data_IF_278738788034
#
_entry.id   IF_278738788034
#
_cell.length_a   1.000
_cell.length_b   1.000
_cell.length_c   1.000
_cell.angle_alpha   90.00
_cell.angle_beta   90.00
_cell.angle_gamma   90.00
#
_symmetry.space_group_name_H-M   'P 1'
#
loop_
_entity.id
_entity.type
_entity.pdbx_description
1 polymer ?
#
# COMPACT_ATOMS: atom_id res chain seq x y z
N UNK A 1 6.04 13.93 -22.73
CA UNK A 1 5.74 12.83 -21.73
C UNK A 1 6.54 12.75 -21.00
N UNK A 2 7.74 11.90 -20.87
CA UNK A 2 8.58 11.45 -19.82
C UNK A 2 9.13 12.44 -18.65
N UNK A 3 8.74 13.54 -18.76
CA UNK A 3 9.12 14.10 -17.39
C UNK A 3 7.83 14.38 -16.78
N UNK A 4 7.05 13.96 -16.69
CA UNK A 4 5.71 14.04 -16.33
C UNK A 4 5.33 12.95 -15.50
N UNK A 5 5.87 11.86 -16.09
CA UNK A 5 5.82 10.19 -15.06
C UNK A 5 6.93 10.33 -13.77
N UNK A 6 7.94 11.05 -14.07
CA UNK A 6 8.82 11.02 -13.40
C UNK A 6 8.55 12.32 -11.61
N UNK A 7 7.69 13.37 -12.22
CA UNK A 7 6.83 14.16 -11.70
C UNK A 7 5.67 13.97 -10.86
N UNK A 8 5.22 13.16 -11.66
CA UNK A 8 4.15 12.33 -10.79
C UNK A 8 4.43 11.22 -9.61
N UNK A 9 5.61 10.59 -10.16
CA UNK A 9 6.55 9.68 -8.96
C UNK A 9 6.55 10.57 -7.79
N UNK A 10 7.39 11.37 -8.02
CA UNK A 10 7.66 12.63 -6.83
C UNK A 10 6.39 13.49 -6.02
N UNK A 11 5.41 13.53 -7.21
CA UNK A 11 4.21 13.73 -6.50
C UNK A 11 3.49 13.33 -5.16
N UNK A 12 3.23 12.01 -5.77
CA UNK A 12 2.87 10.45 -5.46
C UNK A 12 3.68 10.60 -4.11
N UNK A 13 4.81 10.76 -3.94
CA UNK A 13 5.63 10.59 -2.44
C UNK A 13 5.10 12.02 -1.68
N UNK A 14 5.44 12.92 -2.18
CA UNK A 14 4.76 14.17 -1.47
C UNK A 14 3.40 14.33 -1.26
N UNK A 15 2.93 13.55 -1.66
CA UNK A 15 1.10 13.24 -1.53
C UNK A 15 1.75 12.22 0.16
N UNK A 16 2.13 11.40 0.00
CA UNK A 16 2.75 10.60 1.07
C UNK A 16 2.75 10.78 2.69
N UNK A 17 3.55 11.97 1.78
CA UNK A 17 4.03 12.72 3.11
C UNK A 17 3.26 14.05 3.27
N UNK A 18 2.71 14.39 2.60
CA UNK A 18 1.85 15.52 2.74
C UNK A 18 0.96 15.16 4.12
N UNK A 19 1.24 15.43 5.00
CA UNK A 19 0.34 15.77 6.15
C UNK A 19 -1.09 16.45 6.14
N UNK A 20 -1.96 15.38 5.22
CA UNK A 20 -3.57 15.82 5.84
C UNK A 20 -3.53 15.59 6.99
N UNK A 21 -4.13 17.02 7.80
CA UNK A 21 -4.33 17.23 9.20
C UNK A 21 -5.72 16.70 9.09
N UNK A 22 -5.81 14.95 9.95
CA UNK A 22 -6.42 14.33 10.35
C UNK A 22 -7.32 15.14 11.32
N UNK A 23 -7.94 16.07 11.73
CA UNK A 23 -8.91 16.73 12.92
C UNK A 23 -9.58 15.50 13.66
N UNK A 24 -8.62 15.36 14.42
CA UNK A 24 -9.02 14.01 15.74
C UNK A 24 -10.18 15.08 16.34
N UNK A 25 -11.53 13.99 15.85
CA UNK A 25 -12.58 14.26 16.81
C UNK A 25 -12.51 13.93 18.04
N UNK A 26 -12.92 14.66 19.02
CA UNK A 26 -13.09 14.47 20.68
C UNK A 26 -13.18 12.84 20.65
N UNK A 27 -11.70 12.67 21.59
CA UNK A 27 -11.59 11.30 22.51
C UNK A 27 -12.39 11.55 23.66
N UNK A 28 -13.33 10.23 23.93
CA UNK A 28 -13.75 10.87 25.07
C UNK A 28 -12.74 9.33 26.09
N UNK A 29 -12.52 10.31 27.37
CA UNK A 29 -11.50 9.64 27.96
C UNK A 29 -12.59 9.74 29.56
N UNK A 30 -11.55 8.69 30.19
CA UNK A 30 -12.37 8.41 31.27
C UNK A 30 -11.35 7.18 32.25
N UNK A 31 -11.34 7.22 33.53
CA UNK A 31 -10.28 6.87 34.25
C UNK A 31 -10.94 6.23 35.67
N UNK A 32 -10.38 5.22 36.30
CA UNK A 32 -10.79 4.82 36.89
C UNK A 32 -9.30 4.57 38.17
N UNK A 33 -9.30 4.28 39.71
CA UNK A 33 -8.03 4.11 40.10
C UNK A 33 -8.82 2.89 41.07
N UNK A 34 -8.37 1.35 41.23
CA UNK A 34 -8.22 1.04 41.80
C UNK A 34 -7.31 0.59 43.09
N UNK A 35 -7.46 0.16 44.51
CA UNK A 35 -6.73 0.20 45.85
C UNK A 35 -6.22 -1.09 45.85
N UNK A 36 -5.29 -1.91 46.34
CA UNK A 36 -4.95 -3.01 46.95
C UNK A 36 -4.76 -4.52 45.63
N UNK A 37 -3.91 -3.20 44.72
CA UNK A 37 -3.27 -4.34 43.76
C UNK A 37 -1.73 -4.49 43.50
N UNK A 38 -1.76 -6.16 43.73
CA UNK A 38 -0.40 -6.75 43.50
C UNK A 38 0.57 -7.31 42.23
N UNK A 39 0.88 -5.97 41.83
CA UNK A 39 1.43 -6.14 40.46
C UNK A 39 3.16 -5.74 40.56
N UNK A 40 3.61 -5.61 39.91
CA UNK A 40 4.97 -5.36 39.72
C UNK A 40 6.20 -5.84 41.06
N UNK A 41 5.67 -7.50 40.96
CA UNK A 41 6.67 -8.10 41.87
C UNK A 41 6.33 -7.66 43.41
N UNK A 42 4.81 -7.57 43.33
CA UNK A 42 4.81 -7.58 44.79
C UNK A 42 4.10 -6.10 45.26
N UNK A 43 5.48 -5.21 44.38
CA UNK A 43 5.41 -3.75 45.02
C UNK A 43 3.85 -2.26 44.49
N UNK A 44 3.55 -2.60 43.57
CA UNK A 44 2.38 -1.50 43.57
C UNK A 44 1.40 -1.54 44.32
N UNK A 45 0.64 -0.53 44.43
CA UNK A 45 -0.48 -0.83 45.69
C UNK A 45 -1.94 0.01 45.21
N UNK A 46 -1.81 0.50 43.82
CA UNK A 46 -2.76 1.49 43.49
C UNK A 46 -2.43 0.75 41.70
N UNK A 47 -3.89 0.44 40.98
CA UNK A 47 -3.90 0.13 39.71
C UNK A 47 -4.54 1.27 38.91
N UNK A 48 -4.02 2.61 38.02
CA UNK A 48 -4.54 3.09 37.49
C UNK A 48 -5.24 2.62 35.64
N UNK A 49 -6.72 2.34 35.51
CA UNK A 49 -7.29 2.01 34.22
C UNK A 49 -7.60 3.52 33.67
N UNK A 50 -7.13 3.47 32.57
CA UNK A 50 -7.86 4.75 31.55
C UNK A 50 -8.44 3.59 30.52
N UNK A 51 -9.83 4.40 29.79
CA UNK A 51 -10.36 4.05 29.50
C UNK A 51 -10.68 5.14 27.81
N UNK A 52 -10.06 4.95 27.03
CA UNK A 52 -10.41 5.82 25.70
C UNK A 52 -11.45 5.38 24.65
N UNK A 53 -12.68 5.96 24.64
CA UNK A 53 -13.53 5.48 23.53
C UNK A 53 -13.36 6.28 22.68
N UNK A 54 -13.26 5.88 21.14
CA UNK A 54 -13.49 6.03 19.97
C UNK A 54 -14.36 6.23 19.48
N UNK A 55 -15.54 7.38 19.51
CA UNK A 55 -16.51 7.49 18.86
C UNK A 55 -16.31 7.95 17.16
N UNK A 56 -15.30 8.03 16.72
CA UNK A 56 -15.01 7.46 15.25
C UNK A 56 -15.34 6.32 14.60
N UNK A 57 -15.36 6.53 13.11
CA UNK A 57 -15.43 5.20 12.14
C UNK A 57 -14.69 4.92 11.90
N UNK A 58 -12.82 5.78 12.13
CA UNK A 58 -11.64 5.33 11.80
C UNK A 58 -10.79 4.58 12.95
N UNK A 59 -9.92 4.00 12.52
CA UNK A 59 -9.07 3.41 13.67
C UNK A 59 -7.86 4.64 14.30
N UNK A 60 -8.18 4.49 15.65
CA UNK A 60 -7.09 5.71 16.09
C UNK A 60 -5.63 5.11 16.86
N UNK A 61 -4.57 5.56 15.95
CA UNK A 61 -3.32 5.32 16.87
C UNK A 61 -2.63 6.39 17.33
N UNK A 62 -1.79 6.21 18.25
CA UNK A 62 -1.25 7.05 19.09
C UNK A 62 -0.11 6.80 20.07
N UNK A 63 0.30 7.70 20.56
CA UNK A 63 0.66 7.61 21.95
C UNK A 63 0.47 8.22 23.38
N UNK A 64 0.64 7.38 24.42
CA UNK A 64 -0.50 7.73 25.41
C UNK A 64 0.62 8.01 26.63
N UNK A 65 1.10 9.25 27.17
CA UNK A 65 1.54 9.27 28.49
C UNK A 65 1.18 10.18 29.91
N UNK A 66 1.53 9.09 30.55
CA UNK A 66 0.34 9.00 32.05
C UNK A 66 1.56 9.13 32.83
N UNK A 67 1.43 10.53 33.93
CA UNK A 67 1.98 10.93 34.85
C UNK A 67 1.00 11.20 35.52
N UNK A 68 1.39 11.10 37.29
CA UNK A 68 0.44 11.42 38.22
C UNK A 68 1.35 12.59 38.74
N UNK A 69 0.84 13.80 38.86
CA UNK A 69 1.45 15.53 39.32
C UNK A 69 0.92 15.59 40.62
N UNK A 70 1.43 15.88 41.58
CA UNK A 70 1.57 17.25 43.01
C UNK A 70 2.55 17.88 43.33
N UNK A 71 2.51 18.93 43.87
CA UNK A 71 3.51 19.59 44.74
C UNK A 71 4.69 20.03 44.15
N UNK A 72 4.70 19.62 42.75
CA UNK A 72 6.02 19.39 42.10
C UNK A 72 6.70 17.60 42.27
N UNK A 73 6.12 17.19 42.65
CA UNK A 73 5.97 15.17 42.44
C UNK A 73 5.68 14.89 41.49
N UNK A 74 6.76 14.39 40.65
CA UNK A 74 5.93 13.07 39.39
C UNK A 74 6.18 12.09 40.46
N UNK A 75 4.82 11.21 39.64
CA UNK A 75 4.48 9.62 40.44
C UNK A 75 4.71 9.31 39.20
N UNK A 76 5.61 8.09 38.98
CA UNK A 76 5.55 7.17 37.76
C UNK A 76 5.15 5.73 38.00
N UNK A 77 4.80 5.30 36.98
CA UNK A 77 3.97 4.20 37.25
C UNK A 77 5.50 2.57 37.21
N UNK A 78 5.51 1.47 37.72
CA UNK A 78 6.53 0.61 37.89
C UNK A 78 6.59 -0.56 36.99
N UNK A 79 5.92 -0.33 35.86
CA UNK A 79 5.94 -1.21 34.55
C UNK A 79 7.08 -0.92 34.00
N UNK A 80 7.31 -2.04 33.26
CA UNK A 80 8.77 -2.51 32.50
C UNK A 80 9.20 -1.25 32.09
N UNK A 81 10.49 -0.55 31.54
CA UNK A 81 10.83 0.14 30.71
C UNK A 81 10.41 0.51 28.92
N UNK A 82 10.07 -1.07 28.63
CA UNK A 82 9.63 -1.21 27.35
C UNK A 82 7.95 -1.73 27.31
N UNK A 83 7.33 -0.86 27.92
CA UNK A 83 6.06 -0.85 27.80
C UNK A 83 5.82 0.11 26.31
N UNK A 84 5.58 -0.34 25.44
CA UNK A 84 5.55 0.61 24.36
C UNK A 84 3.88 1.59 24.85
N UNK A 85 4.33 2.66 25.08
CA UNK A 85 2.85 3.98 25.01
C UNK A 85 1.92 3.76 23.70
N UNK A 86 2.12 2.96 23.23
CA UNK A 86 1.34 2.78 21.56
C UNK A 86 -0.25 2.66 22.13
N UNK A 87 -1.39 3.47 22.43
CA UNK A 87 -2.63 2.89 21.96
C UNK A 87 -3.39 2.89 20.86
N UNK A 88 -4.59 1.84 20.57
CA UNK A 88 -4.99 1.47 19.44
C UNK A 88 -6.40 1.23 20.12
N UNK A 89 -7.59 2.37 19.06
CA UNK A 89 -8.62 1.84 19.82
C UNK A 89 -9.81 1.50 18.47
N UNK A 90 -10.44 1.03 18.04
CA UNK A 90 -11.12 0.82 16.91
C UNK A 90 -12.27 1.49 17.12
N UNK A 91 -12.83 1.49 15.64
CA UNK A 91 -14.33 2.27 15.69
C UNK A 91 -15.25 2.02 16.73
N UNK A 92 -15.97 3.16 17.04
CA UNK A 92 -17.13 2.55 18.31
C UNK A 92 -16.30 1.28 19.74
N UNK A 93 -15.42 1.41 19.67
CA UNK A 93 -14.97 0.46 20.63
C UNK A 93 -14.03 1.60 21.69
N UNK A 94 -13.98 1.05 23.43
CA UNK A 94 -12.96 1.47 24.15
C UNK A 94 -11.77 0.62 24.51
N UNK A 95 -11.00 0.98 24.61
CA UNK A 95 -9.73 0.94 24.77
C UNK A 95 -9.46 0.81 26.10
N UNK A 96 -8.84 -0.04 27.32
CA UNK A 96 -8.38 0.11 28.39
C UNK A 96 -6.99 -0.13 28.70
N UNK A 97 -6.12 0.84 29.41
CA UNK A 97 -4.70 0.82 29.33
C UNK A 97 -4.82 1.08 31.09
N UNK A 98 -3.71 0.23 31.64
CA UNK A 98 -3.53 0.04 32.79
C UNK A 98 -1.94 0.32 33.12
N UNK A 99 -2.12 1.37 34.57
CA UNK A 99 -1.00 1.60 35.01
C UNK A 99 -0.79 1.56 36.66
N UNK A 100 0.06 0.65 36.59
CA UNK A 100 0.19 0.49 37.99
C UNK A 100 1.88 1.53 39.21
N UNK A 101 0.64 1.80 40.28
CA UNK A 101 1.79 2.78 40.70
C UNK A 101 2.01 2.44 42.60
N UNK A 102 3.13 2.42 42.56
CA UNK A 102 3.82 1.65 44.33
C UNK A 102 3.16 2.82 45.26
N UNK A 103 2.49 4.03 44.86
CA UNK A 103 2.24 4.91 45.99
C UNK A 103 1.83 6.03 44.85
N UNK A 104 0.64 6.59 45.26
CA UNK A 104 0.19 7.80 45.00
C UNK A 104 -0.60 8.65 46.09
N UNK A 105 -0.67 10.08 45.86
CA UNK A 105 -0.67 11.15 46.82
C UNK A 105 -2.38 10.81 47.04
N UNK A 106 -3.06 10.99 48.40
CA UNK A 106 -4.52 11.60 49.03
C UNK A 106 -5.31 12.37 47.43
N UNK A 107 -4.98 12.98 46.96
CA UNK A 107 -5.35 14.22 46.05
C UNK A 107 -3.96 14.72 44.49
N UNK A 108 -4.37 14.41 43.79
CA UNK A 108 -3.30 15.16 42.58
C UNK A 108 -4.09 15.34 41.37
N UNK A 109 -3.83 15.35 40.41
CA UNK A 109 -4.13 15.43 38.84
C UNK A 109 -3.11 14.07 38.28
N UNK A 110 -4.02 13.21 37.22
CA UNK A 110 -3.57 12.43 36.86
C UNK A 110 -3.48 13.10 34.66
N UNK A 111 -2.26 13.32 34.61
CA UNK A 111 -1.83 13.83 33.33
C UNK A 111 -2.27 13.02 31.94
N UNK A 112 -2.59 13.20 31.36
CA UNK A 112 -2.57 12.22 29.77
C UNK A 112 -2.24 12.69 28.74
N UNK A 113 -1.23 12.14 28.13
CA UNK A 113 -1.27 12.95 26.95
C UNK A 113 -0.92 11.98 25.66
N UNK A 114 -2.05 12.36 24.80
CA UNK A 114 -2.35 11.70 23.44
C UNK A 114 -1.42 12.47 22.28
N UNK A 115 -0.82 11.46 21.23
CA UNK A 115 -0.23 11.91 20.52
C UNK A 115 -0.84 11.05 19.24
N UNK A 116 -1.54 11.74 18.38
CA UNK A 116 -2.21 11.25 17.37
C UNK A 116 -1.85 12.14 16.15
N UNK A 117 -0.68 11.00 15.45
CA UNK A 117 -0.27 11.53 13.95
C UNK A 117 0.45 12.70 14.66
N UNK A 118 0.49 13.84 13.75
CA UNK A 118 0.98 15.22 14.73
C UNK A 118 0.65 15.91 15.36
N UNK A 119 -0.65 15.30 16.08
CA UNK A 119 -1.10 16.26 16.56
C UNK A 119 -1.00 15.87 18.36
N UNK A 120 -1.14 16.80 19.39
CA UNK A 120 -1.11 16.15 20.77
C UNK A 120 -1.94 17.22 21.51
N UNK A 121 -2.74 16.28 22.29
CA UNK A 121 -4.08 16.54 23.42
C UNK A 121 -3.37 16.25 24.75
N UNK A 122 -3.67 16.79 25.80
CA UNK A 122 -3.48 17.00 26.94
C UNK A 122 -4.60 16.83 27.82
N UNK A 123 -5.00 15.85 28.69
CA UNK A 123 -5.87 15.89 29.53
C UNK A 123 -5.34 15.70 30.94
N UNK A 124 -6.00 16.82 31.76
CA UNK A 124 -5.72 16.76 33.34
C UNK A 124 -7.13 16.56 33.78
N UNK A 125 -6.83 15.46 34.48
CA UNK A 125 -7.80 14.57 35.53
C UNK A 125 -7.89 14.80 36.89
N UNK A 126 -8.44 15.30 37.38
CA UNK A 126 -8.34 15.63 39.15
C UNK A 126 -8.69 14.78 39.94
N UNK A 127 -8.43 14.05 41.06
CA UNK A 127 -8.50 12.71 41.67
C UNK A 127 -8.16 13.05 43.65
N UNK A 128 -9.05 12.30 44.22
CA UNK A 128 -8.90 12.31 45.44
C UNK A 128 -9.26 11.03 46.03
N UNK A 129 -8.20 10.59 47.17
CA UNK A 129 -8.08 9.24 47.90
C UNK A 129 -8.80 9.44 49.00
N UNK A 130 -9.82 8.43 49.76
CA UNK A 130 -10.39 7.11 49.15
C UNK A 130 -11.39 7.59 47.79
N UNK A 131 -11.50 7.11 46.77
CA UNK A 131 -12.40 6.90 45.97
C UNK A 131 -13.79 6.77 46.74
N UNK A 132 -14.42 7.72 46.46
CA UNK A 132 -16.19 7.43 46.31
C UNK A 132 -16.60 6.52 45.45
N UNK A 133 -17.45 5.21 45.59
CA UNK A 133 -17.27 4.42 44.49
C UNK A 133 -18.64 4.91 43.52
N UNK A 134 -18.75 6.34 43.46
CA UNK A 134 -18.99 6.87 41.71
C UNK A 134 -17.80 7.76 41.32
N UNK A 135 -16.49 7.56 41.96
CA UNK A 135 -15.69 8.30 40.52
C UNK A 135 -15.91 8.20 39.38
N UNK A 136 -16.79 7.89 38.52
CA UNK A 136 -16.40 7.97 37.02
C UNK A 136 -16.79 9.13 36.31
N UNK A 137 -15.40 9.84 36.44
CA UNK A 137 -15.14 10.91 35.66
C UNK A 137 -15.45 11.08 34.89
N UNK A 138 -16.85 10.62 34.39
CA UNK A 138 -16.55 11.56 32.42
C UNK A 138 -16.83 12.73 32.12
N UNK A 139 -15.45 12.81 32.07
CA UNK A 139 -15.18 14.43 31.36
C UNK A 139 -14.96 14.23 30.05
N UNK A 140 -16.74 14.70 29.57
CA UNK A 140 -16.57 14.55 27.97
C UNK A 140 -16.09 16.43 28.00
N UNK A 141 -15.03 16.35 27.20
CA UNK A 141 -14.30 17.76 26.96
C UNK A 141 -14.67 17.59 25.30
N UNK A 142 -16.04 18.69 25.40
CA UNK A 142 -16.56 18.99 23.99
C UNK A 142 -15.42 20.19 23.77
N UNK A 143 -14.06 19.40 22.86
CA UNK A 143 -12.92 20.60 22.67
C UNK A 143 -14.10 21.82 21.78
N UNK A 144 -14.77 22.96 22.58
CA UNK A 144 -14.98 24.44 21.54
C UNK A 144 -14.56 24.38 20.10
N UNK A 145 -14.45 23.79 19.39
CA UNK A 145 -13.62 24.07 18.01
C UNK A 145 -14.69 25.54 17.60
N UNK A 146 -14.16 26.63 17.52
CA UNK A 146 -14.75 27.69 16.43
C UNK A 146 -14.35 27.27 15.10
N UNK A 147 -15.68 27.19 14.17
CA UNK A 147 -16.02 26.90 13.10
C UNK A 147 -14.54 26.73 12.51
N UNK A 148 -14.39 25.77 11.54
CA UNK A 148 -14.20 25.80 10.09
C UNK A 148 -14.75 24.12 9.24
N UNK A 149 -15.50 24.78 8.04
CA UNK A 149 -16.50 24.21 7.64
C UNK A 149 -16.07 22.52 7.02
N UNK A 150 -16.92 21.51 7.11
CA UNK A 150 -17.12 20.36 5.91
C UNK A 150 -16.22 20.38 4.97
N UNK A 151 -15.42 19.39 5.15
CA UNK A 151 -14.75 18.54 4.22
C UNK A 151 -14.66 16.85 4.35
N UNK A 152 -15.47 16.41 3.08
CA UNK A 152 -16.40 15.42 2.74
C UNK A 152 -15.43 13.81 3.13
N UNK A 153 -16.05 12.90 3.61
CA UNK A 153 -15.26 11.56 4.03
C UNK A 153 -15.53 10.99 2.32
N UNK A 154 -13.83 10.86 2.20
CA UNK A 154 -13.19 10.12 1.43
C UNK A 154 -11.68 9.21 2.00
N UNK A 155 -11.85 8.30 2.44
CA UNK A 155 -10.65 7.40 2.65
C UNK A 155 -10.10 7.09 1.58
N UNK A 156 -9.14 7.57 1.12
CA UNK A 156 -8.18 7.18 0.16
C UNK A 156 -7.07 6.11 0.49
N UNK A 157 -7.29 4.59 0.15
CA UNK A 157 -6.47 3.37 0.46
C UNK A 157 -5.03 4.13 0.90
N UNK A 158 -4.57 5.00 0.04
CA UNK A 158 -3.03 5.27 0.52
C UNK A 158 -3.03 6.17 1.74
N UNK A 159 -3.76 6.37 2.21
CA UNK A 159 -3.94 7.12 4.33
C UNK A 159 -3.50 5.86 5.19
N UNK A 160 -5.04 4.73 4.55
CA UNK A 160 -4.71 3.78 5.81
C UNK A 160 -3.26 3.09 5.32
N UNK A 161 -2.95 2.67 3.87
CA UNK A 161 -1.12 2.02 3.75
C UNK A 161 -0.13 3.05 4.34
N UNK A 162 -0.63 4.12 4.60
CA UNK A 162 0.90 5.25 5.18
C UNK A 162 0.71 5.35 6.95
N UNK A 163 -0.82 4.90 7.75
CA UNK A 163 -0.40 5.10 8.73
C UNK A 163 0.07 3.53 9.12
N UNK A 164 -0.42 2.05 8.64
CA UNK A 164 0.73 1.19 8.57
C UNK A 164 2.09 1.22 8.58
N UNK A 165 2.79 1.39 7.55
CA UNK A 165 3.94 1.88 7.04
C UNK A 165 4.56 2.82 8.34
N UNK A 166 4.13 3.58 8.73
CA UNK A 166 4.41 4.71 10.19
C UNK A 166 4.68 3.93 11.31
N UNK A 167 3.78 3.18 11.60
CA UNK A 167 3.74 2.20 12.81
C UNK A 167 4.70 0.99 12.65
N UNK A 168 4.82 0.18 11.59
CA UNK A 168 5.95 -0.82 11.26
C UNK A 168 7.53 0.24 11.73
N UNK A 169 7.93 1.59 10.91
CA UNK A 169 9.04 2.21 11.04
C UNK A 169 9.22 2.76 12.19
N UNK A 170 8.07 3.06 13.31
CA UNK A 170 8.59 3.26 14.49
C UNK A 170 8.54 2.49 15.63
N UNK A 171 8.38 0.86 15.23
CA UNK A 171 8.68 -0.27 15.79
C UNK A 171 9.97 -0.53 15.69
N UNK A 172 10.54 -0.39 14.49
CA UNK A 172 11.96 -0.77 14.00
C UNK A 172 12.72 0.71 14.91
N UNK A 173 12.05 1.60 14.39
CA UNK A 173 13.00 2.78 14.96
C UNK A 173 13.16 2.35 16.34
N UNK A 174 12.47 2.18 17.68
CA UNK A 174 12.50 2.02 18.82
C UNK A 174 13.35 0.20 19.12
N UNK A 175 13.18 -0.63 18.46
CA UNK A 175 14.03 -1.68 18.68
C UNK A 175 15.44 -1.24 18.16
N UNK A 176 16.15 -0.81 17.20
CA UNK A 176 17.03 -0.20 16.97
C UNK A 176 17.57 0.56 18.37
N UNK A 177 17.05 1.06 19.52
CA UNK A 177 17.25 2.14 20.02
C UNK A 177 17.69 3.56 19.83
N UNK A 178 17.28 3.87 18.36
CA UNK A 178 17.65 5.29 17.86
C UNK A 178 17.16 6.66 18.72
N UNK A 179 16.10 6.10 19.56
CA UNK A 179 15.96 7.41 20.46
C UNK A 179 16.38 8.29 21.04
N UNK A 180 17.94 7.57 21.51
CA UNK A 180 18.82 8.24 22.39
C UNK A 180 19.20 9.49 21.48
N UNK A 181 19.42 9.20 20.03
CA UNK A 181 20.70 9.97 19.37
C UNK A 181 20.07 10.61 18.16
N UNK A 182 18.39 10.59 17.57
CA UNK A 182 17.86 10.89 16.47
C UNK A 182 16.27 11.05 16.89
N UNK A 183 15.40 12.32 16.82
CA UNK A 183 14.43 12.39 16.78
C UNK A 183 13.60 11.53 15.36
N UNK A 184 12.59 11.42 15.93
CA UNK A 184 11.78 10.31 14.43
C UNK A 184 11.49 10.90 13.62
N UNK A 185 11.29 12.35 13.45
CA UNK A 185 11.15 13.01 12.50
C UNK A 185 12.78 13.06 11.52
N UNK A 186 13.28 13.24 12.00
CA UNK A 186 14.96 13.19 11.28
C UNK A 186 14.99 11.69 11.30
N UNK A 187 14.77 10.35 11.26
CA UNK A 187 14.82 9.77 10.74
C UNK A 187 14.02 9.39 10.22
N UNK A 188 13.16 9.44 10.09
CA UNK A 188 12.29 9.39 8.80
C UNK A 188 12.66 10.60 7.43
N UNK A 189 13.18 11.34 7.65
CA UNK A 189 13.79 12.26 6.74
C UNK A 189 15.12 11.62 6.18
N UNK A 190 15.75 11.27 7.25
CA UNK A 190 17.40 10.24 6.29
C UNK A 190 16.81 9.18 5.97
N UNK A 191 15.49 8.33 6.26
CA UNK A 191 15.35 6.96 5.37
C UNK A 191 14.73 7.55 3.78
N UNK A 192 13.86 8.70 3.73
CA UNK A 192 13.18 8.94 2.58
C UNK A 192 14.25 9.49 1.52
N UNK A 193 15.29 10.22 2.62
CA UNK A 193 16.50 11.01 1.39
C UNK A 193 16.80 9.92 0.94
N UNK A 194 17.66 8.80 1.66
CA UNK A 194 18.00 7.33 1.35
C UNK A 194 17.38 6.46 0.10
N UNK A 195 16.25 6.29 0.49
CA UNK A 195 15.24 6.07 -0.48
C UNK A 195 14.90 6.76 -1.71
N UNK A 196 14.88 7.53 -1.66
CA UNK A 196 15.00 8.78 -3.01
C UNK A 196 16.34 8.20 -4.13
N UNK A 197 17.53 8.62 -2.99
CA UNK A 197 18.95 8.88 -3.76
C UNK A 197 19.35 7.01 -4.47
N UNK A 198 18.18 5.88 -3.60
CA UNK A 198 18.78 4.51 -3.94
C UNK A 198 17.57 4.39 -5.33
N UNK A 199 16.82 4.67 -5.40
CA UNK A 199 15.41 4.77 -6.31
C UNK A 199 16.24 5.74 -7.57
N UNK A 200 16.63 7.04 -7.47
CA UNK A 200 17.42 7.74 -8.42
C UNK A 200 18.28 6.95 -8.99
N UNK A 201 19.51 6.24 -8.57
CA UNK A 201 20.59 5.45 -8.89
C UNK A 201 20.11 4.25 -9.77
N UNK A 202 19.31 3.64 -9.52
CA UNK A 202 18.60 2.47 -10.27
C UNK A 202 18.21 3.37 -11.72
N UNK A 203 17.11 4.41 -11.50
CA UNK A 203 16.62 5.23 -13.03
C UNK A 203 17.58 5.44 -13.55
N UNK A 204 18.67 6.39 -13.15
CA UNK A 204 20.23 6.88 -13.86
C UNK A 204 20.54 5.48 -14.62
N UNK A 205 20.89 4.20 -13.78
CA UNK A 205 21.15 2.98 -14.49
C UNK A 205 20.41 2.51 -15.67
N UNK A 206 18.70 2.41 -15.19
CA UNK A 206 18.18 2.34 -16.53
C UNK A 206 18.10 3.13 -17.45
N UNK A 207 18.59 4.34 -17.47
CA UNK A 207 18.03 5.23 -18.49
C UNK A 207 19.15 4.94 -19.35
N UNK A 208 20.39 4.67 -18.53
CA UNK A 208 21.62 4.59 -19.49
C UNK A 208 21.69 3.51 -20.42
N UNK A 209 21.14 2.37 -19.31
CA UNK A 209 21.16 0.86 -20.62
C UNK A 209 19.90 0.81 -21.68
N UNK A 210 19.27 1.79 -20.92
CA UNK A 210 18.15 2.04 -22.08
C UNK A 210 18.11 2.85 -23.45
N UNK A 211 19.43 3.85 -23.08
CA UNK A 211 20.43 4.56 -24.25
C UNK A 211 21.75 3.82 -25.01
N UNK A 212 21.81 2.65 -24.54
CA UNK A 212 22.79 1.69 -24.84
C UNK A 212 21.77 0.47 -25.80
N UNK A 213 20.81 0.38 -25.50
CA UNK A 213 19.99 -0.99 -26.05
C UNK A 213 19.12 -0.25 -27.33
N UNK A 214 19.52 0.97 -27.21
CA UNK A 214 18.68 1.99 -28.33
C UNK A 214 19.57 2.09 -29.40
N UNK A 215 20.70 2.33 -29.36
CA UNK A 215 22.07 2.34 -30.13
C UNK A 215 22.12 0.96 -30.60
N UNK A 216 22.15 -0.15 -29.64
CA UNK A 216 22.11 -1.52 -30.33
C UNK A 216 21.04 -1.91 -31.26
N UNK A 217 19.41 -1.45 -30.66
CA UNK A 217 18.66 -1.38 -31.92
C UNK A 217 18.92 -0.75 -32.96
N UNK A 218 19.33 0.51 -33.38
CA UNK A 218 19.21 1.19 -34.47
C UNK A 218 20.69 1.07 -35.37
N UNK A 219 21.85 0.40 -34.83
CA UNK A 219 22.70 -0.66 -35.72
C UNK A 219 21.98 -1.75 -36.54
N UNK A 220 21.24 -2.39 -35.38
CA UNK A 220 20.82 -3.95 -35.80
C UNK A 220 19.71 -3.82 -36.69
N UNK A 221 18.98 -2.69 -36.93
CA UNK A 221 18.15 -2.41 -37.95
C UNK A 221 18.53 -1.87 -38.86
N UNK A 222 19.96 -0.70 -39.05
CA UNK A 222 20.60 -0.31 -39.89
C UNK A 222 21.31 -1.81 -41.08
N UNK A 223 21.54 -3.02 -39.84
CA UNK A 223 21.96 -4.10 -40.77
C UNK A 223 21.11 -5.11 -41.06
N UNK A 224 19.64 -5.09 -40.69
CA UNK A 224 18.64 -5.92 -40.96
C UNK A 224 17.65 -5.01 -42.33
N UNK A 225 17.58 -3.93 -42.21
CA UNK A 225 17.61 -3.08 -43.90
C UNK A 225 18.62 -3.44 -44.64
N UNK A 226 19.52 -3.50 -44.79
CA UNK A 226 20.10 -4.37 -45.73
C UNK A 226 20.19 -5.66 -46.34
N UNK A 227 19.59 -6.71 -45.21
CA UNK A 227 19.34 -8.18 -45.40
C UNK A 227 17.61 -8.57 -45.33
N UNK A 228 16.67 -7.53 -45.01
CA UNK A 228 15.71 -7.58 -45.62
C UNK A 228 14.51 -7.26 -47.12
N UNK A 229 15.28 -8.36 -47.61
CA UNK A 229 14.69 -8.96 -48.78
C UNK A 229 13.29 -9.28 -48.73
N UNK A 230 12.11 -9.06 -50.37
CA UNK A 230 10.86 -8.04 -49.68
C UNK A 230 10.07 -8.73 -49.89
N UNK A 231 9.83 -9.35 -48.28
CA UNK A 231 8.54 -10.19 -47.70
C UNK A 231 7.89 -8.84 -47.26
N UNK A 232 6.77 -8.54 -47.94
CA UNK A 232 5.85 -7.50 -47.17
C UNK A 232 4.82 -7.66 -46.25
N UNK A 233 6.06 -7.70 -44.62
CA UNK A 233 4.90 -8.31 -43.79
C UNK A 233 3.73 -7.19 -43.72
N UNK A 234 3.29 -6.87 -44.42
CA UNK A 234 1.89 -5.87 -44.02
C UNK A 234 0.38 -6.29 -43.30
N UNK A 235 0.35 -7.45 -43.40
CA UNK A 235 -1.27 -8.38 -42.98
C UNK A 235 -1.60 -10.28 -42.19
N UNK A 236 -0.09 -10.19 -41.84
CA UNK A 236 -0.23 -11.32 -40.67
C UNK A 236 -1.71 -11.42 -39.86
N UNK A 237 -2.75 -11.26 -40.24
CA UNK A 237 -3.94 -11.72 -39.59
C UNK A 237 -3.64 -12.90 -38.32
N UNK A 238 -3.26 -13.14 -37.28
CA UNK A 238 -2.82 -14.15 -36.62
C UNK A 238 -3.60 -14.79 -36.17
N UNK A 239 -4.78 -14.98 -35.97
CA UNK A 239 -6.28 -15.60 -35.79
C UNK A 239 -7.04 -14.80 -36.57
N UNK A 240 -7.76 -16.33 -37.71
CA UNK A 240 -8.93 -15.85 -38.31
C UNK A 240 -9.85 -17.54 -38.13
N UNK A 241 -10.97 -17.61 -38.59
CA UNK A 241 -12.04 -18.42 -38.70
C UNK A 241 -11.84 -18.77 -39.83
N UNK A 242 -11.31 -20.76 -39.58
CA UNK A 242 -11.61 -21.36 -41.30
C UNK A 242 -12.69 -21.32 -41.77
N UNK A 243 -13.21 -20.81 -43.03
CA UNK A 243 -13.99 -20.30 -43.63
C UNK A 243 -14.93 -21.65 -44.21
N UNK A 244 -14.30 -23.08 -43.99
CA UNK A 244 -14.46 -24.37 -44.36
C UNK A 244 -15.23 -25.07 -43.14
N UNK A 245 -14.33 -24.95 -41.85
CA UNK A 245 -15.09 -25.37 -40.60
C UNK A 245 -15.24 -24.71 -39.76
N UNK A 246 -15.44 -23.53 -39.71
CA UNK A 246 -15.59 -22.20 -39.00
C UNK A 246 -14.94 -22.52 -37.59
N UNK A 247 -13.83 -23.10 -37.23
CA UNK A 247 -13.24 -23.32 -36.51
C UNK A 247 -12.10 -21.43 -36.46
N UNK A 248 -12.10 -21.35 -35.08
CA UNK A 248 -10.29 -20.41 -35.04
C UNK A 248 -9.50 -21.08 -35.01
N UNK A 249 -8.55 -20.29 -35.52
CA UNK A 249 -6.98 -21.07 -35.59
C UNK A 249 -6.01 -20.15 -35.27
N UNK A 250 -5.04 -20.50 -34.88
CA UNK A 250 -3.67 -19.59 -34.62
C UNK A 250 -2.69 -19.52 -35.85
N UNK A 251 -2.35 -18.80 -36.73
CA UNK A 251 -1.68 -18.33 -37.83
C UNK A 251 -2.38 -19.05 -39.20
N UNK A 252 -3.46 -18.54 -39.44
CA UNK A 252 -4.33 -18.93 -40.23
C UNK A 252 -3.58 -18.87 -42.05
N UNK A 253 -3.76 -20.21 -42.80
CA UNK A 253 -3.50 -20.19 -43.76
C UNK A 253 -4.23 -19.05 -44.98
N UNK A 254 -3.46 -18.02 -45.70
CA UNK A 254 -4.63 -17.13 -46.68
C UNK A 254 -4.22 -17.87 -48.29
N UNK A 255 -5.35 -18.56 -48.48
CA UNK A 255 -5.32 -19.30 -49.91
C UNK A 255 -4.99 -17.84 -50.88
N UNK A 256 -4.13 -18.23 -51.84
CA UNK A 256 -3.43 -17.61 -53.07
C UNK A 256 -5.07 -17.21 -54.09
N UNK A 257 -5.85 -18.05 -54.17
CA UNK A 257 -6.51 -18.48 -55.21
C UNK A 257 -7.63 -17.58 -54.92
N UNK A 258 -8.57 -17.77 -54.08
CA UNK A 258 -9.46 -17.45 -53.20
C UNK A 258 -9.81 -16.46 -52.31
N UNK A 259 -8.44 -15.65 -51.83
CA UNK A 259 -8.18 -15.14 -50.53
C UNK A 259 -8.33 -15.15 -49.11
N UNK A 260 -9.57 -16.32 -49.08
CA UNK A 260 -9.99 -16.68 -47.87
C UNK A 260 -9.18 -17.41 -46.53
N UNK A 261 -8.95 -17.47 -45.17
CA UNK A 261 -8.20 -17.91 -44.64
C UNK A 261 -8.89 -19.48 -44.18
N UNK A 262 -8.15 -20.32 -43.76
CA UNK A 262 -8.08 -21.64 -43.79
C UNK A 262 -7.00 -23.06 -42.32
N UNK A 263 -7.76 -23.24 -42.35
CA UNK A 263 -6.80 -24.15 -40.81
C UNK A 263 -5.68 -25.09 -41.76
N UNK A 264 -4.67 -25.81 -40.96
CA UNK A 264 -3.93 -26.52 -41.79
C UNK A 264 -4.83 -27.79 -42.42
N UNK A 265 -5.74 -28.53 -41.96
CA UNK A 265 -6.70 -29.28 -42.81
C UNK A 265 -7.39 -29.23 -44.46
N UNK A 266 -7.52 -27.78 -44.00
CA UNK A 266 -8.06 -26.87 -45.32
C UNK A 266 -7.26 -25.94 -46.23
N UNK A 267 -5.81 -26.14 -45.92
CA UNK A 267 -5.09 -25.63 -46.60
C UNK A 267 -4.90 -25.54 -47.96
N UNK A 268 -5.08 -26.55 -48.79
CA UNK A 268 -5.29 -27.09 -50.41
C UNK A 268 -6.69 -26.51 -50.61
N UNK A 269 -6.56 -26.18 -52.33
CA UNK A 269 -7.82 -25.62 -52.47
C UNK A 269 -8.81 -26.51 -52.91
N UNK A 270 -8.70 -27.98 -53.34
CA UNK A 270 -9.24 -28.99 -53.05
C UNK A 270 -10.18 -29.06 -51.59
N UNK A 271 -9.53 -28.90 -51.06
CA UNK A 271 -9.91 -29.12 -49.14
C UNK A 271 -11.23 -28.18 -48.91
N UNK A 272 -11.02 -27.13 -49.54
CA UNK A 272 -12.07 -26.26 -48.75
C UNK A 272 -13.18 -25.70 -50.01
N UNK A 273 -13.00 -26.53 -51.10
CA UNK A 273 -13.76 -26.40 -52.19
C UNK A 273 -13.46 -24.95 -53.33
N UNK A 274 -12.61 -24.14 -53.09
CA UNK A 274 -11.75 -23.30 -53.75
C UNK A 274 -12.74 -23.01 -55.15
N UNK A 275 -13.02 -21.76 -55.02
CA UNK A 275 -13.90 -21.09 -56.40
C UNK A 275 -12.74 -21.12 -57.80
N UNK A 276 -12.26 -21.05 -57.43
CA UNK A 276 -10.92 -20.63 -58.33
C UNK A 276 -9.80 -21.80 -58.65
N UNK A 277 -10.61 -22.82 -58.24
CA UNK A 277 -9.94 -24.30 -58.50
C UNK A 277 -9.39 -24.44 -59.70
N UNK A 278 -9.96 -24.32 -60.77
CA UNK A 278 -9.19 -24.04 -62.01
C UNK A 278 -7.91 -23.69 -62.17
N UNK A 279 -7.68 -22.67 -61.85
CA UNK A 279 -6.70 -22.28 -61.43
C UNK A 279 -5.38 -22.80 -61.11
N UNK A 280 -6.00 -23.49 -59.72
CA UNK A 280 -4.93 -23.97 -58.89
C UNK A 280 -4.55 -25.31 -60.21
N UNK A 281 -5.84 -26.10 -60.60
CA UNK A 281 -5.43 -26.95 -61.42
C UNK A 281 -4.50 -26.98 -62.96
N UNK A 282 -4.34 -25.71 -63.10
CA UNK A 282 -3.59 -25.68 -64.42
C UNK A 282 -2.01 -25.41 -64.15
N UNK A 283 -1.91 -25.14 -62.98
CA UNK A 283 -0.51 -25.02 -62.78
C UNK A 283 -0.07 -26.43 -62.41
N UNK A 284 1.11 -26.44 -62.79
CA UNK A 284 1.60 -27.74 -62.80
C UNK A 284 2.25 -28.16 -61.27
N UNK A 285 2.69 -29.04 -60.40
CA UNK A 285 3.44 -28.89 -59.31
C UNK A 285 4.62 -28.66 -59.67
N UNK A 286 5.64 -27.95 -59.03
CA UNK A 286 7.36 -27.91 -59.52
C UNK A 286 7.87 -29.42 -59.09
N UNK A 287 8.62 -29.71 -60.23
CA UNK A 287 8.92 -31.15 -60.66
C UNK A 287 9.95 -31.08 -59.14
N UNK A 288 10.32 -32.65 -58.43
CA UNK A 288 10.95 -32.74 -57.37
C UNK A 288 10.41 -32.55 -56.27
N UNK A 289 8.71 -32.12 -56.16
CA UNK A 289 8.67 -32.23 -54.56
C UNK A 289 7.21 -33.14 -54.12
N UNK A 290 7.94 -34.34 -53.43
CA UNK A 290 6.95 -35.19 -52.59
C UNK A 290 6.21 -34.23 -51.81
N UNK A 291 4.92 -33.99 -52.50
CA UNK A 291 3.48 -33.68 -52.05
C UNK A 291 2.72 -35.06 -51.35
N UNK A 292 2.88 -35.71 -50.13
CA UNK A 292 2.05 -36.75 -49.55
C UNK A 292 0.96 -36.52 -49.58
N UNK A 293 0.08 -36.36 -50.41
CA UNK A 293 -1.17 -35.63 -50.29
C UNK A 293 -2.08 -37.77 -49.21
N UNK A 294 -1.76 -36.71 -47.78
CA UNK A 294 -3.21 -37.72 -46.97
C UNK A 294 -4.68 -37.62 -47.60
N UNK A 295 -4.89 -38.05 -48.55
CA UNK A 295 -6.38 -38.46 -48.57
C UNK A 295 -6.98 -39.28 -47.88
N UNK A 296 -7.92 -38.54 -46.42
CA UNK A 296 -8.50 -39.63 -45.81
C UNK A 296 -9.46 -39.99 -47.11
N UNK A 297 -9.17 -40.99 -46.82
CA UNK A 297 -10.90 -41.89 -47.84
C UNK A 297 -11.78 -42.22 -46.75
N UNK A 298 -12.53 -41.70 -47.14
CA UNK A 298 -14.04 -42.14 -45.83
C UNK A 298 -15.05 -41.31 -45.89
N UNK A 299 -16.29 -41.07 -46.80
CA UNK A 299 -17.13 -41.04 -47.38
C UNK A 299 -17.66 -42.22 -47.96
#
# INVERSE_FOLDING_TARGET
>A
MRVAVSMMVLALLFMLFGSTIVQANNLEISYTIHENHNACGGKSKYLVEIRVYNPTDEYITGLIHTYVFKDKEIYTHCEPKDLVNGFYVKPHETSVYRYYYTDLPKSGSLFVSLSIGSKKEKYVLPFSLPLTPATTLTTVTTATTLQLQNVERSTNIFQKVSQELNYYLLTVYNSLGLRKYIQYDHFLYALTTVLVLAVGSVVVAYQKRKKAYRFYIDRYEEAFSEYSRPYKISSLKLFAKCEKCEKWVYLPFRCNYCGNYFCGDHILPPNHNCPNIDEWRRKRPPEGGIYRYRFKKGL
#
